data_IF_513996913129
#
_entry.id   IF_513996913129
#
_cell.length_a   1.000
_cell.length_b   1.000
_cell.length_c   1.000
_cell.angle_alpha   90.00
_cell.angle_beta   90.00
_cell.angle_gamma   90.00
#
_symmetry.space_group_name_H-M   'P 1'
#
loop_
_entity.id
_entity.type
_entity.pdbx_description
1 polymer ?
#
# COMPACT_ATOMS: atom_id res chain seq x y z
N UNK A 1 -8.40 -15.15 -2.20
CA UNK A 1 -8.08 -14.26 -2.16
C UNK A 1 -9.02 -12.71 -2.02
N UNK A 2 -8.18 -12.02 -0.63
CA UNK A 2 -8.54 -10.76 -0.47
C UNK A 2 -9.32 -9.99 -1.86
N UNK A 3 -10.15 -9.13 -1.63
CA UNK A 3 -11.07 -8.35 -2.97
C UNK A 3 -11.11 -7.06 -2.07
N UNK A 4 -9.83 -6.00 -2.90
CA UNK A 4 -10.15 -4.57 -2.55
C UNK A 4 -11.46 -3.57 -2.98
N UNK A 5 -11.97 -3.01 -1.71
CA UNK A 5 -12.90 -2.27 -1.62
C UNK A 5 -12.43 -1.21 -1.32
N UNK A 6 -13.49 0.60 -1.70
CA UNK A 6 -13.06 1.82 -0.42
C UNK A 6 -14.18 2.20 -0.16
N UNK A 7 -13.81 2.87 1.27
CA UNK A 7 -14.96 3.25 1.95
C UNK A 7 -14.54 4.17 2.04
N UNK A 8 -15.32 5.26 1.77
CA UNK A 8 -15.85 6.59 1.23
C UNK A 8 -16.40 7.37 2.43
N UNK A 9 -15.68 8.29 3.05
CA UNK A 9 -16.48 9.24 4.54
C UNK A 9 -16.55 10.91 3.81
N UNK A 10 -17.61 11.39 3.88
CA UNK A 10 -17.37 12.68 3.43
C UNK A 10 -18.25 13.72 4.36
N UNK A 11 -17.31 14.48 5.08
CA UNK A 11 -18.38 15.66 6.13
C UNK A 11 -18.90 16.60 4.92
N UNK A 12 -20.04 16.57 5.64
CA UNK A 12 -20.68 17.63 4.64
C UNK A 12 -20.82 19.16 5.82
N UNK A 13 -20.08 20.26 5.70
CA UNK A 13 -19.80 21.34 6.73
C UNK A 13 -21.73 21.73 6.56
N UNK A 14 -21.60 22.18 7.96
CA UNK A 14 -23.33 23.25 7.98
C UNK A 14 -22.65 24.45 7.05
N UNK A 15 -23.87 24.97 7.08
CA UNK A 15 -24.16 26.49 6.18
C UNK A 15 -23.02 27.76 6.39
N UNK A 16 -22.36 28.07 6.23
CA UNK A 16 -21.71 29.35 7.01
C UNK A 16 -22.78 30.54 6.85
N UNK A 17 -22.52 31.30 8.38
CA UNK A 17 -23.18 32.28 8.38
C UNK A 17 -22.70 34.10 7.95
N UNK A 18 -20.91 33.74 7.85
CA UNK A 18 -20.27 34.75 7.51
C UNK A 18 -20.09 35.30 5.82
N UNK A 19 -20.02 36.15 5.51
CA UNK A 19 -19.24 36.21 4.23
C UNK A 19 -18.11 36.26 3.73
N UNK A 20 -17.34 35.77 2.96
CA UNK A 20 -16.45 35.55 2.48
C UNK A 20 -15.34 34.51 3.60
N UNK A 21 -15.95 33.77 3.92
CA UNK A 21 -15.32 32.29 4.62
C UNK A 21 -14.71 31.50 3.54
N UNK A 22 -13.60 30.98 3.66
CA UNK A 22 -13.09 29.44 2.98
C UNK A 22 -13.65 28.10 4.16
N UNK A 23 -14.31 27.61 3.34
CA UNK A 23 -14.94 26.34 4.00
C UNK A 23 -14.37 25.15 3.37
N UNK A 24 -13.71 23.89 4.08
CA UNK A 24 -13.46 22.89 3.64
C UNK A 24 -14.13 22.06 4.44
N UNK A 25 -14.79 20.87 3.01
CA UNK A 25 -15.02 19.62 3.69
C UNK A 25 -13.94 18.58 3.74
N UNK A 26 -13.96 17.67 5.05
CA UNK A 26 -13.00 16.59 4.52
C UNK A 26 -13.65 15.74 3.90
N UNK A 27 -12.95 14.51 3.30
CA UNK A 27 -12.84 13.67 2.72
C UNK A 27 -12.04 12.26 2.68
N UNK A 28 -12.41 11.49 3.58
CA UNK A 28 -11.86 10.12 4.16
C UNK A 28 -11.72 8.88 3.10
N UNK A 29 -10.88 8.94 2.56
CA UNK A 29 -10.78 7.28 1.57
C UNK A 29 -9.92 6.05 2.20
N UNK A 30 -10.61 4.98 2.66
CA UNK A 30 -9.99 4.32 3.79
C UNK A 30 -9.95 3.08 2.62
N UNK A 31 -8.93 1.86 2.40
CA UNK A 31 -9.11 0.92 1.84
C UNK A 31 -10.03 0.04 2.92
N UNK A 32 -10.79 -0.73 2.21
CA UNK A 32 -11.81 -1.91 2.58
C UNK A 32 -11.39 -3.34 1.95
N UNK A 33 -10.76 -4.36 2.82
CA UNK A 33 -10.59 -5.43 2.52
C UNK A 33 -11.47 -6.41 2.56
N UNK A 34 -12.40 -7.05 1.68
CA UNK A 34 -12.81 -8.06 2.24
C UNK A 34 -12.30 -9.34 1.87
N UNK A 35 -12.24 -10.19 3.31
CA UNK A 35 -11.57 -11.33 3.24
C UNK A 35 -12.38 -12.50 3.11
N UNK A 36 -12.63 -13.53 2.28
CA UNK A 36 -13.43 -14.50 2.66
C UNK A 36 -13.10 -15.80 3.94
N UNK A 37 -14.01 -16.47 4.34
CA UNK A 37 -14.01 -17.41 5.45
C UNK A 37 -12.74 -18.22 5.27
N UNK A 38 -12.71 -18.87 4.21
CA UNK A 38 -11.57 -19.66 3.69
C UNK A 38 -10.07 -18.92 4.02
N UNK A 39 -10.01 -17.57 4.15
CA UNK A 39 -8.34 -16.98 4.42
C UNK A 39 -8.01 -16.36 5.81
N UNK A 40 -9.15 -16.38 6.62
CA UNK A 40 -9.02 -15.71 7.69
C UNK A 40 -7.92 -16.00 8.37
N UNK A 41 -7.15 -15.30 8.93
CA UNK A 41 -5.72 -14.96 9.38
C UNK A 41 -5.82 -15.96 11.05
N UNK A 42 -5.45 -16.47 11.49
CA UNK A 42 -4.91 -16.58 12.74
C UNK A 42 -4.15 -15.31 13.28
N UNK A 43 -3.72 -15.24 14.56
CA UNK A 43 -2.93 -14.44 15.44
C UNK A 43 -1.44 -14.44 15.18
N UNK A 44 -1.04 -15.83 14.75
CA UNK A 44 0.16 -16.11 14.16
C UNK A 44 0.72 -16.10 13.21
N UNK A 45 -0.45 -15.72 11.69
CA UNK A 45 -0.62 -15.80 10.34
C UNK A 45 0.57 -14.21 10.32
N UNK A 46 1.63 -14.03 9.50
CA UNK A 46 2.39 -12.89 9.25
C UNK A 46 2.68 -13.25 7.30
N UNK A 47 1.30 -12.69 6.70
CA UNK A 47 1.76 -13.36 5.37
C UNK A 47 2.40 -12.27 4.82
N UNK A 48 3.11 -10.63 5.71
CA UNK A 48 3.68 -9.39 4.93
C UNK A 48 4.96 -10.27 5.30
N UNK A 49 5.60 -11.35 5.86
CA UNK A 49 6.84 -12.05 5.88
C UNK A 49 6.98 -12.46 4.70
N UNK A 50 6.16 -13.38 3.83
CA UNK A 50 6.04 -13.95 2.94
C UNK A 50 6.52 -13.30 1.49
N UNK A 51 6.18 -11.52 1.86
CA UNK A 51 6.57 -10.85 0.34
C UNK A 51 8.29 -11.05 -0.14
N UNK A 52 8.22 -11.40 -1.37
CA UNK A 52 10.26 -11.52 -1.75
C UNK A 52 10.13 -10.39 -2.56
N UNK A 53 11.56 -10.21 -2.89
CA UNK A 53 11.64 -8.99 -3.68
C UNK A 53 12.69 -9.78 -4.75
N UNK A 54 12.19 -9.63 -5.85
CA UNK A 54 13.11 -10.27 -7.13
C UNK A 54 14.02 -8.84 -7.69
N UNK A 55 15.63 -9.48 -8.11
CA UNK A 55 15.87 -8.12 -9.80
C UNK A 55 15.96 -8.75 -10.28
N UNK A 56 15.77 -8.10 -11.73
CA UNK A 56 16.15 -8.30 -13.04
C UNK A 56 16.47 -7.65 -13.51
N UNK A 57 17.50 -7.11 -14.76
CA UNK A 57 17.75 -6.20 -15.46
C UNK A 57 17.87 -4.95 -14.84
N UNK A 58 18.67 -4.68 -13.49
CA UNK A 58 18.38 -3.45 -12.84
C UNK A 58 17.08 -3.10 -12.32
N UNK A 59 15.72 -4.09 -12.60
CA UNK A 59 14.58 -3.52 -11.56
C UNK A 59 14.29 -4.20 -10.62
N UNK A 60 13.28 -3.94 -9.83
CA UNK A 60 13.20 -4.54 -8.71
C UNK A 60 11.12 -4.95 -8.93
N UNK A 61 11.18 -6.28 -8.47
CA UNK A 61 10.17 -6.57 -8.35
C UNK A 61 9.81 -7.23 -7.15
N UNK A 62 8.23 -6.67 -6.42
CA UNK A 62 7.75 -7.41 -5.14
C UNK A 62 6.90 -8.50 -5.63
N UNK A 63 7.23 -9.59 -5.21
CA UNK A 63 6.17 -10.61 -5.89
C UNK A 63 5.48 -10.87 -4.10
N UNK A 64 4.07 -11.62 -4.26
CA UNK A 64 3.19 -11.65 -2.99
C UNK A 64 2.57 -12.79 -3.50
N UNK A 65 2.94 -13.85 -3.14
CA UNK A 65 2.49 -15.24 -2.86
C UNK A 65 1.15 -15.27 -1.95
N UNK A 66 0.73 -14.73 -1.29
CA UNK A 66 0.05 -15.03 -0.16
C UNK A 66 -1.89 -14.37 -1.13
N UNK A 67 -2.67 -14.64 -0.08
CA UNK A 67 -4.32 -14.64 -0.31
C UNK A 67 -4.61 -13.14 0.00
N UNK A 68 -3.56 -12.08 0.68
CA UNK A 68 -3.96 -10.77 1.01
C UNK A 68 -3.32 -9.88 0.13
N UNK A 69 -3.62 -8.65 0.45
CA UNK A 69 -3.31 -7.10 -0.01
C UNK A 69 -1.96 -6.74 0.86
N UNK A 70 -0.49 -6.69 0.18
CA UNK A 70 0.38 -6.06 1.10
C UNK A 70 0.80 -4.59 0.78
N UNK A 71 0.47 -4.37 2.19
CA UNK A 71 1.01 -2.27 1.78
C UNK A 71 2.62 -2.11 1.98
N UNK A 72 3.41 -1.86 1.49
CA UNK A 72 4.76 -1.78 1.83
C UNK A 72 5.06 -0.29 2.13
N UNK A 73 5.18 0.78 3.09
CA UNK A 73 5.47 2.04 3.50
C UNK A 73 6.42 2.44 2.72
N UNK A 74 7.49 1.38 3.30
CA UNK A 74 8.71 1.96 3.08
C UNK A 74 9.60 1.04 2.32
N UNK A 75 10.58 1.26 1.76
CA UNK A 75 11.66 0.08 1.31
C UNK A 75 12.95 0.82 1.15
N UNK A 76 14.30 0.22 1.23
CA UNK A 76 15.54 0.40 1.74
C UNK A 76 16.18 -0.58 1.64
N UNK A 77 17.91 -0.64 1.60
CA UNK A 77 19.19 -0.79 1.76
C UNK A 77 19.01 -1.36 3.40
N UNK A 78 19.04 -0.34 3.88
CA UNK A 78 18.95 0.02 5.33
C UNK A 78 17.55 0.56 6.24
N UNK A 79 17.64 0.78 7.20
CA UNK A 79 15.95 1.46 7.98
C UNK A 79 16.15 2.76 8.05
N UNK A 80 17.45 3.59 7.80
CA UNK A 80 17.90 4.62 7.49
C UNK A 80 17.98 5.29 6.23
N UNK A 81 17.99 4.39 5.08
CA UNK A 81 18.23 4.79 3.74
C UNK A 81 17.13 4.26 2.90
N UNK A 82 16.19 5.17 2.62
CA UNK A 82 15.11 4.80 1.35
C UNK A 82 15.96 4.32 0.20
N UNK A 83 15.52 3.34 -0.37
CA UNK A 83 15.74 3.18 -1.66
C UNK A 83 15.22 4.20 -3.16
N UNK A 84 15.89 4.22 -3.57
CA UNK A 84 16.11 5.69 -4.71
C UNK A 84 15.40 5.22 -5.87
N UNK A 85 14.04 6.43 -5.64
CA UNK A 85 12.33 5.76 -6.63
C UNK A 85 11.69 5.13 -6.12
N UNK A 86 11.91 5.07 -4.54
CA UNK A 86 10.64 4.86 -4.07
C UNK A 86 10.47 5.60 -2.96
N UNK A 87 9.02 6.25 -3.83
CA UNK A 87 8.93 7.71 -2.92
C UNK A 87 7.53 7.47 -2.23
N UNK A 88 6.79 7.25 -2.62
CA UNK A 88 5.95 6.57 -2.19
C UNK A 88 5.19 5.07 -1.63
N UNK A 89 4.78 4.94 -0.53
CA UNK A 89 4.06 3.97 -0.44
C UNK A 89 3.14 2.80 -1.75
N UNK A 90 3.81 1.55 -1.67
CA UNK A 90 2.90 0.74 -2.99
C UNK A 90 1.98 -0.02 -2.50
N UNK A 91 1.08 -0.82 -2.66
CA UNK A 91 -0.02 -1.85 -2.25
C UNK A 91 0.45 -2.89 -3.77
N UNK A 92 1.08 -4.12 -3.23
CA UNK A 92 1.45 -5.22 -3.71
C UNK A 92 -0.33 -6.26 -3.86
N UNK A 93 -0.57 -6.56 -4.52
CA UNK A 93 -2.29 -7.25 -5.28
C UNK A 93 -1.89 -8.88 -4.53
N UNK A 94 -3.09 -9.45 -4.18
CA UNK A 94 -2.76 -10.72 -4.08
C UNK A 94 -2.40 -12.13 -4.74
N UNK A 95 -1.34 -13.14 -5.02
CA UNK A 95 -0.86 -13.45 -5.93
C UNK A 95 -0.70 -13.40 -7.03
N UNK A 96 0.02 -11.82 -6.81
CA UNK A 96 0.51 -10.86 -7.60
C UNK A 96 2.01 -10.65 -7.63
N UNK A 97 2.36 -9.79 -8.87
CA UNK A 97 3.23 -9.16 -8.92
C UNK A 97 3.76 -7.16 -8.89
N UNK A 98 4.43 -7.29 -8.18
CA UNK A 98 4.61 -4.86 -8.15
C UNK A 98 6.00 -5.06 -8.82
N UNK A 99 5.91 -4.43 -10.57
CA UNK A 99 7.70 -3.98 -10.42
C UNK A 99 7.91 -2.68 -9.73
N UNK A 100 8.66 -2.07 -9.49
CA UNK A 100 8.77 -1.04 -8.88
C UNK A 100 9.58 0.00 -9.61
N UNK A 101 9.83 1.47 -9.92
CA UNK A 101 10.31 2.64 -10.66
C UNK A 101 11.94 2.58 -9.23
N UNK A 102 12.16 1.67 -8.80
CA UNK A 102 13.24 2.13 -7.87
C UNK A 102 14.85 1.51 -8.95
N UNK A 103 15.38 2.77 -8.76
CA UNK A 103 17.24 2.49 -9.35
C UNK A 103 17.96 1.54 -8.31
N UNK A 104 18.02 0.32 -8.33
CA UNK A 104 19.01 -0.07 -7.35
C UNK A 104 20.33 0.08 -7.63
N UNK A 105 21.33 0.21 -6.36
CA UNK A 105 22.48 0.59 -6.84
C UNK A 105 23.56 -0.26 -8.04
N UNK A 106 24.39 -0.48 -8.64
CA UNK A 106 25.23 -0.86 -9.08
C UNK A 106 25.69 -1.82 -8.19
N UNK A 107 25.94 -2.82 -8.77
CA UNK A 107 26.80 -3.81 -7.93
C UNK A 107 28.38 -3.58 -7.67
N UNK A 108 28.63 -3.12 -6.19
CA UNK A 108 29.99 -3.44 -6.65
C UNK A 108 30.71 -4.41 -5.34
#
# INVERSE_FOLDING_TARGET
RETLFWFNVRGVPPKPEDDNVLQLAMQSQLKLFYRPKAIIRSSSDQPERKLTAERNAGHLTLRNPTPYYITVAWLGADRSHRLSGFREGVMVPPLGSLPLKAVLPAET
#
